data_IF_905529509849
#
_entry.id   IF_905529509849
#
_cell.length_a   1.000
_cell.length_b   1.000
_cell.length_c   1.000
_cell.angle_alpha   90.00
_cell.angle_beta   90.00
_cell.angle_gamma   90.00
#
_symmetry.space_group_name_H-M   'P 1'
#
loop_
_entity.id
_entity.type
_entity.pdbx_description
1 polymer ?
#
# COMPACT_ATOMS: atom_id res chain seq x y z
N UNK A 1 -8.53 64.55 -48.72
CA UNK A 1 -7.64 64.44 -48.35
C UNK A 1 -7.16 63.94 -46.76
N UNK A 2 -7.13 63.08 -45.87
CA UNK A 2 -7.34 63.04 -44.55
C UNK A 2 -7.23 61.47 -44.20
N UNK A 3 -6.51 61.48 -43.64
CA UNK A 3 -6.13 59.66 -43.35
C UNK A 3 -4.53 59.31 -43.61
N UNK A 4 -4.14 59.52 -42.05
CA UNK A 4 -1.99 59.66 -42.23
C UNK A 4 -1.89 60.15 -41.06
N UNK A 5 -2.79 59.85 -39.55
CA UNK A 5 -1.72 60.69 -38.32
C UNK A 5 -2.13 59.86 -36.94
N UNK A 6 -2.29 58.47 -37.01
CA UNK A 6 -2.85 57.94 -35.82
C UNK A 6 -1.93 56.11 -36.05
N UNK A 7 -0.62 56.53 -36.38
CA UNK A 7 -0.12 54.92 -36.36
C UNK A 7 1.12 55.22 -35.55
N UNK A 8 1.23 56.57 -34.06
CA UNK A 8 2.78 55.98 -33.31
C UNK A 8 2.62 57.04 -32.19
N UNK A 9 1.64 55.37 -31.83
CA UNK A 9 1.41 55.75 -30.24
C UNK A 9 1.25 54.72 -29.65
N UNK A 10 1.65 54.08 -30.12
CA UNK A 10 0.79 52.18 -29.42
C UNK A 10 2.73 51.67 -29.55
N UNK A 11 4.14 52.02 -29.49
CA UNK A 11 5.20 51.42 -29.21
C UNK A 11 5.97 51.83 -28.23
N UNK A 12 5.45 51.96 -26.83
CA UNK A 12 6.15 52.57 -25.71
C UNK A 12 5.41 52.02 -24.91
N UNK A 13 4.61 50.73 -24.63
CA UNK A 13 4.14 50.06 -23.86
C UNK A 13 4.99 48.38 -23.91
N UNK A 14 6.16 48.35 -24.19
CA UNK A 14 6.57 46.50 -23.69
C UNK A 14 7.71 46.86 -23.39
N UNK A 15 8.27 46.57 -22.36
CA UNK A 15 9.57 46.17 -21.58
C UNK A 15 9.75 46.03 -20.13
N UNK A 16 8.83 46.54 -19.34
CA UNK A 16 8.71 45.45 -18.12
C UNK A 16 8.79 44.81 -17.61
N UNK A 17 9.07 44.13 -17.84
CA UNK A 17 9.00 42.54 -17.46
C UNK A 17 10.04 42.12 -16.80
N UNK A 18 9.93 43.13 -15.26
CA UNK A 18 10.72 42.68 -13.95
C UNK A 18 10.93 41.22 -14.15
N UNK A 19 12.09 41.13 -14.01
CA UNK A 19 12.73 39.59 -13.82
C UNK A 19 12.97 39.73 -12.63
N UNK A 20 11.66 38.68 -11.81
CA UNK A 20 11.65 38.43 -10.60
C UNK A 20 12.84 37.49 -10.73
N UNK A 21 13.53 37.53 -9.40
CA UNK A 21 14.83 36.29 -9.81
C UNK A 21 13.90 34.73 -9.20
N UNK A 22 14.34 34.13 -10.13
CA UNK A 22 13.77 32.88 -10.29
C UNK A 22 14.78 32.58 -9.22
N UNK A 23 14.76 32.73 -8.07
CA UNK A 23 15.11 31.66 -6.57
C UNK A 23 14.83 30.16 -7.57
N UNK A 24 16.14 29.36 -7.53
CA UNK A 24 16.14 28.09 -8.58
C UNK A 24 15.87 27.57 -7.25
N UNK A 25 14.30 26.73 -7.30
CA UNK A 25 13.72 26.38 -6.57
C UNK A 25 14.26 24.93 -6.13
N UNK A 26 14.81 24.75 -5.43
CA UNK A 26 15.43 23.52 -4.76
C UNK A 26 14.19 22.22 -5.19
N UNK A 27 14.94 21.14 -5.58
CA UNK A 27 14.85 20.00 -6.36
C UNK A 27 14.12 19.22 -5.13
N UNK A 28 13.30 19.48 -5.35
CA UNK A 28 11.91 17.83 -4.99
C UNK A 28 12.00 16.67 -4.93
N UNK A 29 12.42 15.92 -3.90
CA UNK A 29 12.56 14.63 -4.09
C UNK A 29 12.54 13.44 -5.04
N UNK A 30 11.73 13.58 -6.28
CA UNK A 30 12.04 13.14 -6.99
C UNK A 30 12.77 13.44 -8.69
N UNK A 31 13.00 14.65 -8.04
CA UNK A 31 14.31 15.07 -9.26
C UNK A 31 15.62 15.10 -8.75
N UNK A 32 15.64 14.94 -7.02
CA UNK A 32 17.01 14.48 -6.16
C UNK A 32 17.04 13.33 -6.13
N UNK A 33 16.60 12.10 -6.23
CA UNK A 33 16.72 10.95 -6.13
C UNK A 33 17.02 10.67 -7.37
N UNK A 34 17.66 9.55 -7.46
CA UNK A 34 18.20 8.64 -8.99
C UNK A 34 16.74 7.82 -9.89
N UNK A 35 17.06 8.01 -10.79
CA UNK A 35 16.06 6.62 -11.80
C UNK A 35 16.24 5.29 -11.23
N UNK A 36 17.49 5.27 -10.58
CA UNK A 36 17.43 3.54 -10.34
C UNK A 36 17.24 3.77 -8.56
N UNK A 37 16.22 4.33 -8.32
CA UNK A 37 15.35 4.02 -6.74
C UNK A 37 14.55 2.91 -6.93
N UNK A 38 14.52 1.97 -5.83
CA UNK A 38 14.09 0.69 -5.86
C UNK A 38 12.77 0.55 -5.11
N UNK A 39 13.37 1.82 -3.80
CA UNK A 39 12.00 1.97 -2.78
C UNK A 39 12.04 3.56 -2.66
N UNK A 40 10.68 3.96 -2.32
CA UNK A 40 10.27 5.57 -2.40
C UNK A 40 8.96 5.54 -1.47
N UNK A 41 9.30 6.75 -0.79
CA UNK A 41 7.68 7.14 -0.25
C UNK A 41 8.41 8.99 0.39
N UNK A 42 7.03 9.28 -0.09
CA UNK A 42 7.39 10.77 0.12
C UNK A 42 5.89 11.32 0.63
N UNK A 43 6.21 12.49 1.63
CA UNK A 43 4.83 13.28 2.15
C UNK A 43 5.25 14.53 1.14
N UNK A 44 4.67 15.13 0.88
CA UNK A 44 4.68 16.45 -0.41
C UNK A 44 4.62 17.49 0.82
N UNK A 45 4.01 18.09 2.06
CA UNK A 45 3.73 18.73 2.72
C UNK A 45 3.12 18.12 4.22
N UNK A 46 4.00 17.75 4.83
CA UNK A 46 3.89 16.99 6.27
C UNK A 46 2.93 18.07 7.20
N UNK A 47 2.76 19.49 7.01
CA UNK A 47 1.90 19.93 7.82
C UNK A 47 0.22 19.71 6.90
N UNK A 48 0.41 20.13 5.69
CA UNK A 48 -1.03 20.05 4.80
C UNK A 48 -1.59 18.29 5.62
N UNK A 49 -0.51 17.73 5.65
CA UNK A 49 -1.04 15.89 5.72
C UNK A 49 -1.70 16.25 7.33
N UNK A 50 -0.88 16.74 8.80
CA UNK A 50 -1.85 16.94 10.01
C UNK A 50 -2.51 17.30 9.76
N UNK A 51 -2.81 18.59 9.36
CA UNK A 51 -4.05 19.35 9.54
C UNK A 51 -5.01 18.68 8.68
N UNK A 52 -5.13 18.24 7.59
CA UNK A 52 -6.04 17.04 6.96
C UNK A 52 -6.39 15.74 7.53
N UNK A 53 -5.68 15.21 8.50
CA UNK A 53 -5.69 14.12 9.54
C UNK A 53 -6.00 14.74 10.61
N UNK A 54 -6.05 15.83 10.78
CA UNK A 54 -6.95 16.01 12.06
C UNK A 54 -8.29 16.00 12.24
N UNK A 55 -8.53 16.20 10.81
CA UNK A 55 -10.50 16.79 10.49
C UNK A 55 -11.40 15.09 10.07
N UNK A 56 -10.27 14.53 9.78
CA UNK A 56 -10.99 12.80 9.57
C UNK A 56 -11.93 12.01 10.60
N UNK A 57 -12.11 10.86 10.29
CA UNK A 57 -12.69 10.41 11.27
C UNK A 57 -11.78 9.75 12.18
N UNK A 58 -10.84 9.01 11.65
CA UNK A 58 -9.35 9.36 12.67
C UNK A 58 -8.61 9.66 12.91
N UNK A 59 -8.50 11.08 12.75
CA UNK A 59 -7.79 11.85 13.09
C UNK A 59 -8.67 12.69 14.64
N UNK A 60 -10.38 12.50 14.71
CA UNK A 60 -11.05 12.73 15.79
C UNK A 60 -11.17 11.67 16.63
N UNK A 61 -10.96 10.21 16.26
CA UNK A 61 -10.34 8.79 17.07
C UNK A 61 -9.38 9.31 17.60
N UNK A 62 -8.40 9.57 17.04
CA UNK A 62 -6.26 9.86 17.81
C UNK A 62 -7.21 10.39 18.66
N UNK A 63 -7.71 11.53 18.93
CA UNK A 63 -7.78 12.68 19.51
C UNK A 63 -8.68 12.67 20.86
N UNK A 64 -9.60 11.90 20.49
CA UNK A 64 -10.72 11.60 21.36
C UNK A 64 -9.90 10.49 22.90
N UNK A 65 -10.32 11.42 24.29
CA UNK A 65 -9.63 10.85 25.39
C UNK A 65 -9.68 9.37 25.96
N UNK A 66 -10.90 8.39 25.40
CA UNK A 66 -11.30 7.58 25.86
C UNK A 66 -10.45 6.08 24.72
N UNK A 67 -9.81 6.85 23.87
CA UNK A 67 -9.28 6.11 22.77
C UNK A 67 -7.88 6.45 22.72
N UNK A 68 -7.76 7.46 23.00
CA UNK A 68 -5.97 8.06 22.95
C UNK A 68 -4.73 6.87 24.03
N UNK A 69 -5.68 6.40 25.16
CA UNK A 69 -4.72 5.36 25.47
C UNK A 69 -4.40 4.29 24.85
N UNK A 70 -5.24 3.87 24.07
CA UNK A 70 -5.29 2.17 23.65
C UNK A 70 -5.19 2.06 22.21
N UNK A 71 -4.85 3.80 21.44
CA UNK A 71 -3.79 4.15 20.27
C UNK A 71 -2.51 4.47 20.90
N UNK A 72 -2.33 4.99 21.88
CA UNK A 72 -0.78 5.22 22.69
C UNK A 72 -0.06 3.76 22.89
N UNK A 73 -0.55 2.73 23.07
CA UNK A 73 -0.61 1.14 23.48
C UNK A 73 -0.19 0.41 22.21
N UNK A 74 -1.21 0.78 21.11
CA UNK A 74 -0.74 0.12 19.95
C UNK A 74 0.46 1.22 18.77
N UNK A 75 0.89 2.23 19.17
CA UNK A 75 1.84 3.03 18.83
C UNK A 75 2.97 2.69 19.83
N UNK A 76 3.11 2.63 21.22
CA UNK A 76 4.42 2.31 21.76
C UNK A 76 5.23 0.58 20.99
N UNK A 77 3.49 -0.42 21.41
CA UNK A 77 4.22 -1.62 20.30
C UNK A 77 4.99 -1.39 18.84
N UNK A 78 4.39 -0.75 18.05
CA UNK A 78 4.93 -0.32 16.70
C UNK A 78 6.27 0.03 17.17
N UNK A 79 6.41 1.38 17.70
CA UNK A 79 8.13 1.87 18.58
C UNK A 79 8.80 0.61 18.41
N UNK A 80 8.57 -0.28 19.69
CA UNK A 80 9.09 -1.13 20.11
C UNK A 80 9.98 -1.99 19.25
N UNK A 81 9.29 -1.78 18.18
CA UNK A 81 9.89 -2.72 16.83
C UNK A 81 10.53 -1.84 15.62
N UNK A 82 10.70 -0.74 16.17
CA UNK A 82 11.67 0.27 15.37
C UNK A 82 12.95 1.25 16.31
N UNK A 83 12.68 0.00 17.89
CA UNK A 83 13.75 0.63 18.87
C UNK A 83 15.31 0.50 18.03
N UNK A 84 15.32 -0.50 17.70
CA UNK A 84 16.53 -1.01 17.20
C UNK A 84 16.95 0.04 16.12
N UNK A 85 16.04 1.12 15.10
CA UNK A 85 16.67 2.16 14.53
C UNK A 85 17.35 3.53 15.79
N UNK A 86 16.03 3.74 16.12
CA UNK A 86 16.69 4.77 17.63
C UNK A 86 17.99 4.56 18.01
N UNK A 87 18.21 3.38 18.95
CA UNK A 87 19.77 3.15 19.16
C UNK A 87 20.65 2.96 17.95
N UNK A 88 20.58 2.81 16.72
CA UNK A 88 21.62 3.05 15.38
C UNK A 88 21.23 4.45 15.38
N UNK A 89 20.38 5.18 15.48
CA UNK A 89 20.61 6.65 15.63
C UNK A 89 21.00 7.37 16.62
N UNK A 90 20.98 6.81 17.07
CA UNK A 90 20.57 7.64 18.86
C UNK A 90 19.91 9.42 19.04
N UNK A 91 18.38 9.37 18.49
CA UNK A 91 17.48 10.23 18.07
C UNK A 91 16.28 9.16 18.95
N UNK A 92 16.02 10.12 19.45
CA UNK A 92 14.25 9.88 19.79
C UNK A 92 13.52 9.84 18.38
N UNK A 93 12.78 9.10 18.05
CA UNK A 93 11.71 9.06 16.62
C UNK A 93 11.10 9.85 17.02
N UNK A 94 10.15 10.17 18.13
CA UNK A 94 8.87 10.94 18.25
C UNK A 94 9.71 12.18 18.04
N UNK A 95 11.04 12.65 18.81
CA UNK A 95 11.61 14.01 18.38
C UNK A 95 11.67 14.32 16.67
N UNK A 96 12.47 13.42 16.27
CA UNK A 96 12.55 13.39 14.45
C UNK A 96 11.43 13.60 14.07
N UNK A 97 10.15 12.57 14.30
CA UNK A 97 8.95 12.83 13.19
C UNK A 97 8.16 14.16 13.66
N UNK A 98 8.44 15.01 14.59
CA UNK A 98 7.83 15.76 14.82
C UNK A 98 8.70 17.43 14.03
N UNK A 99 9.99 17.07 13.88
CA UNK A 99 10.39 18.09 12.90
C UNK A 99 9.96 18.59 11.51
N UNK A 100 9.51 17.51 10.44
CA UNK A 100 9.19 17.80 9.00
C UNK A 100 8.24 18.43 8.97
N UNK A 101 8.49 19.47 8.73
CA UNK A 101 7.38 21.03 8.29
C UNK A 101 7.33 21.19 7.10
N UNK A 102 7.49 20.46 6.12
CA UNK A 102 7.35 20.61 4.59
C UNK A 102 7.47 19.03 4.05
N UNK A 103 8.47 19.22 3.00
CA UNK A 103 8.28 17.69 2.22
C UNK A 103 9.48 16.60 3.33
N UNK A 104 8.95 15.74 2.92
CA UNK A 104 9.70 14.49 3.70
C UNK A 104 9.60 13.26 2.65
N UNK A 105 10.82 12.77 2.31
CA UNK A 105 11.32 11.33 1.70
C UNK A 105 11.72 10.60 2.01
N UNK A 106 11.83 9.60 1.90
CA UNK A 106 12.56 8.29 2.17
C UNK A 106 12.95 7.60 0.75
N UNK A 107 13.90 7.03 0.25
CA UNK A 107 14.58 6.38 -0.49
C UNK A 107 15.45 5.27 -0.47
N UNK A 108 15.10 4.22 -1.16
CA UNK A 108 16.17 3.34 -1.13
C UNK A 108 16.70 3.59 -2.68
N UNK A 109 17.77 3.63 -3.12
CA UNK A 109 18.36 3.85 -4.43
C UNK A 109 19.73 2.71 -4.59
N UNK A 110 19.52 2.11 -5.90
CA UNK A 110 20.77 1.13 -6.52
C UNK A 110 21.64 2.04 -6.61
N UNK A 111 23.06 1.84 -6.09
CA UNK A 111 24.40 1.94 -6.11
C UNK A 111 25.18 1.15 -7.20
N UNK A 112 26.43 1.77 -7.57
CA UNK A 112 27.34 0.52 -8.03
C UNK A 112 27.91 -0.75 -7.30
N UNK A 113 27.73 -0.62 -5.56
CA UNK A 113 27.84 -1.35 -5.00
C UNK A 113 27.23 -1.93 -4.08
N UNK A 114 26.63 -1.25 -3.19
CA UNK A 114 25.08 -1.51 -2.50
C UNK A 114 24.19 -0.34 -2.21
N UNK A 115 22.96 -0.88 -2.22
CA UNK A 115 21.89 0.11 -2.44
C UNK A 115 22.27 0.55 -1.27
N UNK A 116 21.80 1.93 -1.37
CA UNK A 116 21.72 3.19 -0.61
C UNK A 116 20.64 3.53 0.30
N UNK A 117 20.32 4.53 1.58
CA UNK A 117 19.11 4.35 2.78
C UNK A 117 19.65 6.13 2.08
N UNK A 118 18.14 6.82 1.62
CA UNK A 118 18.32 8.14 1.44
C UNK A 118 17.34 8.81 2.31
N UNK A 119 17.53 9.65 2.80
CA UNK A 119 16.34 10.84 3.54
C UNK A 119 16.20 12.17 3.35
N UNK A 120 15.22 12.60 2.44
CA UNK A 120 14.99 14.32 2.14
C UNK A 120 14.15 15.33 3.19
N UNK A 121 14.47 15.93 4.25
CA UNK A 121 13.47 16.31 5.11
C UNK A 121 13.63 17.70 5.21
N UNK A 122 12.32 18.30 5.31
CA UNK A 122 12.42 20.00 5.55
C UNK A 122 11.74 20.43 6.51
N UNK A 123 12.58 20.84 7.37
CA UNK A 123 12.38 21.74 8.60
C UNK A 123 11.56 22.68 8.95
N UNK A 124 11.65 23.47 7.66
CA UNK A 124 11.39 25.28 7.41
C UNK A 124 12.13 25.66 8.80
N UNK A 125 10.99 26.34 9.66
CA UNK A 125 10.56 27.08 11.25
C UNK A 125 11.14 25.67 12.13
N UNK A 126 11.36 24.37 12.16
CA UNK A 126 11.62 23.90 12.93
C UNK A 126 13.39 23.29 12.53
N UNK A 127 14.04 24.39 11.78
CA UNK A 127 15.64 23.89 11.63
C UNK A 127 16.09 23.85 13.12
N UNK A 128 15.77 25.08 14.20
CA UNK A 128 16.66 24.86 15.48
C UNK A 128 16.84 23.54 16.02
N UNK A 129 15.49 22.83 16.12
CA UNK A 129 15.00 21.82 16.65
C UNK A 129 15.76 20.83 15.91
N UNK A 130 16.05 20.35 14.47
CA UNK A 130 16.77 19.39 14.06
C UNK A 130 18.51 19.86 14.46
N UNK A 131 18.62 20.81 14.12
CA UNK A 131 20.30 21.34 14.63
C UNK A 131 20.20 20.78 16.24
N UNK A 132 19.62 20.91 16.81
CA UNK A 132 19.49 20.39 18.53
C UNK A 132 20.14 18.88 18.75
N UNK A 133 19.36 18.21 18.22
CA UNK A 133 18.83 16.86 17.52
C UNK A 133 20.15 16.17 17.03
N UNK A 134 20.49 17.09 15.62
CA UNK A 134 21.60 16.85 15.28
C UNK A 134 23.56 16.84 16.10
N UNK A 135 23.40 17.85 16.90
CA UNK A 135 24.46 18.13 17.56
C UNK A 135 24.08 17.16 18.69
N UNK A 136 23.32 16.54 19.44
CA UNK A 136 22.92 15.56 20.41
C UNK A 136 23.68 14.18 19.85
N UNK A 137 23.26 13.77 18.40
CA UNK A 137 23.72 12.85 18.02
C UNK A 137 25.12 12.89 17.59
N UNK A 138 25.28 13.70 16.80
CA UNK A 138 27.08 14.14 16.75
C UNK A 138 28.04 14.21 18.60
N UNK A 139 27.51 14.90 19.13
CA UNK A 139 28.16 14.61 20.82
C UNK A 139 28.30 12.84 20.66
N UNK A 140 27.01 12.48 21.23
CA UNK A 140 27.02 11.33 21.50
C UNK A 140 28.41 9.94 20.47
N UNK A 141 28.42 10.52 19.29
CA UNK A 141 28.92 9.83 18.01
C UNK A 141 30.69 10.06 18.45
N UNK A 142 30.72 11.21 18.72
CA UNK A 142 32.30 11.76 19.91
C UNK A 142 32.39 10.90 20.75
N UNK A 143 31.43 11.26 21.06
CA UNK A 143 32.24 10.39 23.07
C UNK A 143 32.03 8.68 22.85
N UNK A 144 31.69 8.05 21.26
CA UNK A 144 31.75 6.98 21.27
C UNK A 144 33.07 6.54 20.14
N UNK A 145 33.72 7.35 20.06
CA UNK A 145 35.50 7.29 19.14
C UNK A 145 35.10 7.62 17.94
N UNK A 146 33.83 8.21 17.17
CA UNK A 146 33.53 8.01 15.88
C UNK A 146 33.22 9.75 15.78
N UNK A 147 34.59 10.22 16.09
CA UNK A 147 34.71 11.48 15.39
C UNK A 147 34.25 11.81 14.06
N UNK A 148 32.95 12.91 13.49
CA UNK A 148 32.84 13.55 12.45
C UNK A 148 34.01 14.06 11.36
N UNK A 149 33.24 13.87 10.55
CA UNK A 149 34.04 14.44 9.41
C UNK A 149 33.41 15.34 8.75
N UNK A 150 34.05 16.57 8.08
CA UNK A 150 33.50 17.59 7.07
C UNK A 150 34.04 17.94 5.69
N UNK A 151 33.28 17.70 4.88
CA UNK A 151 33.85 17.77 3.52
C UNK A 151 33.24 19.14 2.69
N UNK A 152 33.79 20.13 1.71
CA UNK A 152 33.38 20.81 0.79
C UNK A 152 32.86 20.29 -0.54
N UNK A 153 31.73 20.02 -0.63
CA UNK A 153 30.86 19.98 -2.24
C UNK A 153 30.46 20.82 -2.88
N UNK A 154 31.51 21.85 -3.60
CA UNK A 154 30.06 22.98 -4.29
C UNK A 154 29.95 23.91 -3.25
N UNK A 155 29.31 24.70 -3.10
CA UNK A 155 28.97 25.37 -1.67
C UNK A 155 28.33 24.78 -0.39
N UNK A 156 28.26 23.23 0.02
CA UNK A 156 27.59 22.51 0.37
C UNK A 156 28.67 21.97 1.51
N UNK A 157 28.39 22.18 3.07
CA UNK A 157 29.16 21.42 3.73
C UNK A 157 28.60 20.06 4.04
N UNK A 158 29.21 18.90 3.64
CA UNK A 158 28.71 17.65 4.09
C UNK A 158 29.44 17.12 5.15
N UNK A 159 28.73 16.68 6.67
CA UNK A 159 29.01 15.72 7.47
C UNK A 159 28.79 14.59 7.43
N UNK A 160 29.76 13.81 7.41
CA UNK A 160 30.16 12.50 7.85
C UNK A 160 30.36 11.59 9.32
N UNK A 161 29.72 10.86 9.50
CA UNK A 161 29.79 10.48 10.67
C UNK A 161 30.23 8.66 11.12
N UNK A 162 30.73 8.35 10.56
CA UNK A 162 31.07 6.75 11.07
C UNK A 162 30.09 5.69 11.85
N UNK A 163 29.50 4.75 10.99
CA UNK A 163 28.49 3.73 11.55
C UNK A 163 28.65 2.97 12.86
N UNK A 164 28.37 2.46 13.60
CA UNK A 164 28.59 1.43 15.16
C UNK A 164 27.94 0.24 14.30
N UNK A 165 26.87 0.03 13.13
CA UNK A 165 26.66 -1.32 12.90
C UNK A 165 26.58 -1.48 11.22
N UNK A 166 27.08 -0.21 10.57
CA UNK A 166 27.34 -0.40 9.02
C UNK A 166 28.55 -0.57 8.82
N UNK A 167 29.76 -0.57 8.39
CA UNK A 167 31.10 -1.10 8.08
C UNK A 167 31.51 0.45 7.28
N UNK A 168 30.51 1.36 7.44
CA UNK A 168 30.48 2.41 6.54
C UNK A 168 29.94 3.30 7.03
N UNK A 169 30.45 5.10 6.90
CA UNK A 169 29.66 6.17 7.35
C UNK A 169 28.34 6.52 6.58
N UNK A 170 27.82 6.98 7.63
CA UNK A 170 26.26 8.02 7.30
C UNK A 170 27.15 9.17 7.27
N UNK A 171 26.52 9.73 6.24
CA UNK A 171 26.42 11.32 5.74
C UNK A 171 25.39 11.95 5.86
N UNK A 172 25.42 13.80 5.69
CA UNK A 172 24.40 14.44 5.61
C UNK A 172 24.91 15.72 5.08
N UNK A 173 24.07 16.93 4.68
CA UNK A 173 24.17 18.21 4.31
C UNK A 173 23.05 19.13 4.85
N UNK A 174 22.79 20.38 5.36
CA UNK A 174 21.54 21.20 5.29
C UNK A 174 21.91 22.09 4.53
N UNK A 175 21.02 22.31 3.81
CA UNK A 175 20.56 23.71 2.66
C UNK A 175 19.31 24.31 3.32
N UNK A 176 19.01 25.65 3.12
CA UNK A 176 17.95 26.33 3.08
C UNK A 176 16.93 25.78 3.92
N UNK A 177 17.01 25.39 5.12
CA UNK A 177 16.14 24.44 5.79
C UNK A 177 15.73 22.79 5.48
N UNK A 178 16.62 22.21 4.91
CA UNK A 178 16.40 21.00 4.04
C UNK A 178 17.26 20.23 4.84
N UNK A 179 17.19 19.17 5.07
CA UNK A 179 18.26 18.12 5.73
C UNK A 179 18.51 16.67 4.64
N UNK A 180 19.29 16.34 4.11
CA UNK A 180 19.43 15.50 2.95
C UNK A 180 20.81 14.49 3.87
N UNK A 181 20.42 13.27 4.24
CA UNK A 181 21.23 12.23 4.78
C UNK A 181 20.88 10.88 3.75
N UNK A 182 22.08 10.18 3.50
CA UNK A 182 22.34 9.50 3.03
C UNK A 182 23.45 8.83 3.83
N UNK A 183 22.73 6.90 3.71
CA UNK A 183 23.56 5.67 3.97
C UNK A 183 25.28 5.22 3.16
N UNK A 184 25.69 6.31 1.89
CA UNK A 184 26.50 6.05 1.12
C UNK A 184 27.12 7.30 0.72
N UNK A 185 28.35 7.89 0.81
CA UNK A 185 28.87 8.98 1.31
C UNK A 185 29.18 9.21 -0.31
N UNK A 186 29.55 8.40 -1.28
CA UNK A 186 30.00 8.33 -2.92
C UNK A 186 28.48 8.86 -3.56
N UNK A 187 27.47 8.51 -3.05
CA UNK A 187 26.15 8.82 -3.47
C UNK A 187 25.73 10.35 -3.08
N UNK A 188 25.98 10.58 -1.67
CA UNK A 188 25.42 11.68 -1.14
C UNK A 188 26.29 12.88 -1.59
N UNK A 189 27.78 12.56 -2.11
CA UNK A 189 28.28 14.32 -3.06
C UNK A 189 27.82 14.17 -4.27
N UNK A 190 27.01 12.68 -4.95
CA UNK A 190 26.31 13.29 -5.93
C UNK A 190 24.85 13.88 -5.60
N UNK A 191 24.51 13.84 -4.85
CA UNK A 191 22.69 14.42 -4.33
C UNK A 191 23.37 15.92 -4.09
N UNK A 192 24.51 16.10 -3.49
CA UNK A 192 25.16 17.46 -3.20
C UNK A 192 25.13 18.20 -4.65
N UNK A 193 25.82 17.63 -5.32
CA UNK A 193 26.36 18.31 -6.96
C UNK A 193 24.78 18.54 -7.52
N UNK A 194 23.56 17.63 -6.84
CA UNK A 194 22.25 17.65 -7.86
C UNK A 194 21.65 19.00 -7.22
N UNK A 195 21.74 19.00 -6.18
CA UNK A 195 21.17 20.34 -5.33
C UNK A 195 22.14 21.56 -5.72
N UNK A 196 22.89 21.40 -6.10
CA UNK A 196 23.63 22.58 -6.13
C UNK A 196 23.86 23.36 -7.45
N UNK A 197 22.67 22.36 -8.58
CA UNK A 197 23.02 22.38 -10.02
C UNK A 197 23.61 22.07 -10.82
N UNK A 198 24.42 21.57 -10.40
CA UNK A 198 26.18 20.62 -10.93
C UNK A 198 26.29 19.19 -11.01
N UNK A 199 24.93 18.33 -11.10
CA UNK A 199 24.92 17.29 -11.43
C UNK A 199 24.98 16.98 -12.81
N UNK A 200 26.09 16.62 -13.30
CA UNK A 200 26.14 16.39 -14.89
C UNK A 200 25.60 14.54 -15.24
N UNK A 201 24.87 14.51 -15.77
CA UNK A 201 24.84 12.91 -16.40
C UNK A 201 23.48 12.56 -15.13
N UNK A 202 22.94 13.36 -14.22
CA UNK A 202 22.07 12.81 -13.01
C UNK A 202 21.11 12.73 -14.21
N UNK A 203 20.33 11.64 -13.88
CA UNK A 203 18.69 10.57 -14.38
C UNK A 203 17.85 10.99 -13.08
N UNK A 204 16.86 11.91 -12.78
CA UNK A 204 16.20 11.65 -11.15
C UNK A 204 15.37 10.38 -11.83
N UNK A 205 14.57 10.19 -10.69
CA UNK A 205 13.24 9.43 -10.10
C UNK A 205 12.31 10.14 -11.82
N UNK A 206 11.89 11.55 -11.22
CA UNK A 206 10.91 12.10 -11.88
C UNK A 206 10.42 11.42 -13.40
N UNK A 207 12.01 11.17 -14.24
CA UNK A 207 11.88 10.59 -15.42
C UNK A 207 12.37 8.93 -15.53
N UNK A 208 11.82 8.17 -14.58
CA UNK A 208 11.54 6.87 -14.32
C UNK A 208 10.45 6.39 -14.81
N UNK A 209 10.37 6.02 -16.28
CA UNK A 209 8.92 5.67 -17.20
C UNK A 209 8.11 4.98 -16.21
N UNK A 210 8.11 4.17 -14.99
CA UNK A 210 7.63 3.37 -14.67
C UNK A 210 7.15 3.50 -13.30
N UNK A 211 7.72 4.62 -12.73
CA UNK A 211 7.60 5.47 -11.44
C UNK A 211 6.37 6.16 -11.93
N UNK A 212 6.27 7.25 -13.23
CA UNK A 212 5.63 8.00 -14.22
C UNK A 212 4.49 7.68 -13.98
N UNK A 213 4.33 6.77 -15.13
CA UNK A 213 3.50 6.04 -15.25
C UNK A 213 2.78 5.80 -13.70
N UNK A 214 2.61 5.38 -13.13
CA UNK A 214 2.45 4.67 -11.88
C UNK A 214 1.46 6.51 -11.16
N UNK A 215 2.80 7.31 -10.83
CA UNK A 215 2.04 8.31 -10.42
C UNK A 215 1.14 9.42 -11.55
N UNK A 216 0.52 9.22 -12.55
CA UNK A 216 0.42 9.67 -13.07
C UNK A 216 -1.16 9.57 -13.57
N UNK A 217 -1.34 7.95 -12.61
CA UNK A 217 -2.92 7.14 -11.91
C UNK A 217 -3.21 7.74 -11.00
N UNK A 218 -2.62 8.14 -10.33
CA UNK A 218 -2.74 8.56 -8.65
C UNK A 218 -3.09 10.07 -8.31
N UNK A 219 -3.33 10.83 -8.85
CA UNK A 219 -4.06 12.16 -8.70
C UNK A 219 -5.41 12.27 -8.89
N UNK A 220 -6.31 12.14 -7.96
CA UNK A 220 -7.38 13.11 -7.75
C UNK A 220 -8.43 13.22 -9.00
N UNK A 221 -9.39 12.77 -8.98
CA UNK A 221 -10.42 13.63 -10.19
C UNK A 221 -10.60 15.09 -10.56
N UNK A 222 -10.54 15.22 -9.63
CA UNK A 222 -10.67 17.24 -8.93
C UNK A 222 -9.13 17.74 -9.62
N UNK A 223 -8.05 16.86 -9.55
CA UNK A 223 -6.59 17.20 -9.81
C UNK A 223 -5.78 18.03 -8.33
N UNK A 224 -6.49 17.33 -7.56
CA UNK A 224 -6.25 17.24 -5.65
C UNK A 224 -4.49 16.69 -5.93
N UNK A 225 -3.42 17.27 -5.15
CA UNK A 225 -2.26 16.55 -4.88
C UNK A 225 -2.35 15.56 -3.93
N UNK A 226 -1.37 14.18 -4.19
CA UNK A 226 -1.70 13.64 -3.14
C UNK A 226 -0.84 14.21 -2.00
N UNK A 227 -1.11 13.81 -0.57
CA UNK A 227 -0.32 13.87 0.24
C UNK A 227 0.77 12.98 0.88
N UNK A 228 0.62 11.56 0.38
CA UNK A 228 1.38 10.92 0.51
C UNK A 228 1.76 10.04 -0.48
N UNK A 229 2.84 9.82 -1.39
CA UNK A 229 3.01 8.97 -2.30
C UNK A 229 4.12 7.77 -2.21
N UNK A 230 3.69 6.44 -3.08
CA UNK A 230 4.97 5.24 -2.71
C UNK A 230 5.38 4.79 -4.18
N UNK A 231 6.55 4.36 -4.32
CA UNK A 231 6.99 3.47 -5.16
C UNK A 231 7.43 2.13 -4.49
N UNK A 232 7.64 1.23 -5.47
CA UNK A 232 8.35 -0.06 -5.27
C UNK A 232 8.80 -0.53 -6.66
N UNK A 233 10.85 -0.75 -6.97
CA UNK A 233 10.58 -1.88 -8.07
C UNK A 233 11.14 -3.43 -7.18
N UNK A 234 10.12 -3.93 -7.33
CA UNK A 234 10.44 -5.12 -6.76
C UNK A 234 11.45 -6.06 -7.45
N UNK A 235 11.57 -6.44 -8.61
CA UNK A 235 12.74 -7.02 -9.33
C UNK A 235 14.25 -6.20 -9.10
N UNK A 236 14.46 -5.43 -9.38
CA UNK A 236 15.68 -3.96 -9.21
C UNK A 236 15.75 -4.74 -7.81
N UNK A 237 15.04 -4.44 -6.56
CA UNK A 237 14.87 -4.59 -5.60
C UNK A 237 15.68 -5.71 -5.37
N UNK A 238 15.03 -6.89 -5.64
CA UNK A 238 15.82 -8.24 -5.54
C UNK A 238 16.65 -8.64 -5.83
N UNK A 239 17.07 -7.90 -7.04
CA UNK A 239 18.05 -7.47 -7.94
C UNK A 239 19.73 -7.05 -7.45
N UNK A 240 19.32 -6.22 -6.50
CA UNK A 240 20.42 -5.23 -5.71
C UNK A 240 20.51 -6.39 -4.25
N UNK A 241 19.87 -6.52 -3.58
CA UNK A 241 19.51 -7.03 -2.53
C UNK A 241 20.76 -8.39 -2.75
N UNK A 242 20.29 -8.95 -4.09
CA UNK A 242 20.68 -10.68 -4.39
C UNK A 242 22.25 -10.42 -4.94
N UNK A 243 22.88 -8.79 -4.67
CA UNK A 243 23.89 -9.20 -5.05
C UNK A 243 25.52 -9.54 -4.57
N UNK A 244 24.73 -9.39 -3.23
CA UNK A 244 25.65 -9.99 -2.06
C UNK A 244 25.49 -11.19 -1.68
N UNK A 245 24.74 -11.94 -2.20
CA UNK A 245 24.18 -13.07 -2.39
C UNK A 245 24.28 -14.77 -3.05
N UNK A 246 25.04 -15.46 -2.72
CA UNK A 246 24.93 -16.62 -3.92
C UNK A 246 23.33 -17.35 -4.57
N UNK A 247 22.65 -16.72 -3.06
CA UNK A 247 21.18 -17.30 -3.31
C UNK A 247 20.01 -16.49 -4.86
N UNK A 248 21.18 -15.33 -4.77
CA UNK A 248 20.13 -14.03 -6.05
C UNK A 248 19.48 -15.10 -7.40
N UNK A 249 20.62 -16.22 -7.70
CA UNK A 249 20.26 -16.68 -9.22
C UNK A 249 19.48 -17.31 -8.92
N UNK A 250 18.87 -18.34 -7.20
CA UNK A 250 17.91 -19.20 -7.24
C UNK A 250 16.83 -18.55 -7.46
N UNK A 251 16.94 -17.56 -6.46
CA UNK A 251 15.44 -16.44 -6.28
C UNK A 251 14.82 -16.03 -7.78
N UNK A 252 15.95 -15.12 -8.24
CA UNK A 252 15.34 -15.07 -9.51
C UNK A 252 15.21 -15.83 -11.14
N UNK A 253 15.61 -17.03 -10.79
CA UNK A 253 14.56 -18.24 -11.45
C UNK A 253 13.56 -18.49 -11.00
N UNK A 254 13.44 -18.69 -9.60
CA UNK A 254 12.58 -19.12 -9.24
C UNK A 254 11.07 -17.79 -9.25
N UNK A 255 11.51 -16.14 -9.18
CA UNK A 255 10.59 -15.28 -9.84
C UNK A 255 9.87 -15.44 -11.22
N UNK A 256 11.16 -15.60 -12.26
CA UNK A 256 10.90 -15.73 -13.84
C UNK A 256 9.68 -17.12 -13.77
N UNK A 257 10.16 -18.06 -13.08
CA UNK A 257 9.25 -19.19 -13.22
C UNK A 257 7.84 -18.90 -13.30
N UNK A 258 7.37 -18.05 -11.84
CA UNK A 258 6.60 -18.14 -11.16
C UNK A 258 5.61 -16.85 -12.11
N UNK A 259 6.41 -16.34 -12.88
CA UNK A 259 5.67 -15.20 -13.84
C UNK A 259 6.08 -13.43 -13.29
N UNK A 260 6.25 -13.18 -11.71
CA UNK A 260 6.59 -12.43 -10.94
C UNK A 260 7.73 -11.36 -12.00
N UNK A 261 8.53 -11.61 -12.47
CA UNK A 261 9.08 -10.56 -13.43
C UNK A 261 8.47 -10.02 -13.98
N UNK A 262 7.28 -10.25 -14.23
CA UNK A 262 6.49 -9.61 -15.05
C UNK A 262 5.55 -7.95 -14.47
N UNK A 263 6.79 -7.78 -13.22
CA UNK A 263 5.81 -6.76 -12.47
C UNK A 263 7.00 -6.24 -12.55
N UNK A 264 6.64 -4.71 -13.06
CA UNK A 264 7.84 -3.65 -13.71
C UNK A 264 7.83 -2.22 -12.53
N UNK A 265 6.79 -2.44 -11.27
CA UNK A 265 6.46 -1.65 -10.47
C UNK A 265 4.90 -1.42 -9.28
N UNK A 266 5.27 -1.32 -8.52
CA UNK A 266 4.11 -1.38 -7.63
C UNK A 266 4.32 -0.07 -6.75
N UNK A 267 3.38 0.60 -6.91
CA UNK A 267 3.12 2.07 -6.07
C UNK A 267 1.78 2.96 -5.61
N UNK A 268 1.48 3.71 -5.28
CA UNK A 268 -0.13 4.14 -4.73
C UNK A 268 0.28 5.87 -4.49
N UNK A 269 -0.83 6.50 -4.16
CA UNK A 269 -0.85 7.52 -3.21
C UNK A 269 -1.99 7.84 -2.28
N UNK A 270 -2.25 8.89 -1.50
CA UNK A 270 -3.40 8.74 -0.63
C UNK A 270 -3.30 10.56 -0.75
N UNK A 271 -4.90 10.57 -0.98
CA UNK A 271 -5.49 12.06 -0.12
C UNK A 271 -6.05 12.03 0.62
N UNK A 272 -6.07 13.09 1.71
CA UNK A 272 -6.55 12.79 2.85
C UNK A 272 -7.73 14.11 2.83
N UNK A 273 -9.08 13.76 3.67
CA UNK A 273 -10.09 14.41 3.39
C UNK A 273 -10.69 15.21 2.40
N UNK A 274 -10.33 14.47 0.97
CA UNK A 274 -10.82 14.98 -0.13
C UNK A 274 -12.84 15.15 0.06
N UNK A 275 -12.93 16.51 0.03
CA UNK A 275 -14.74 16.49 -0.26
C UNK A 275 -15.04 15.33 0.77
N UNK A 276 -16.01 14.62 1.11
CA UNK A 276 -16.82 13.77 1.93
C UNK A 276 -16.07 12.72 1.90
N UNK A 277 -14.86 12.68 1.48
CA UNK A 277 -14.35 11.07 2.22
C UNK A 277 -13.03 11.41 3.13
N UNK A 278 -13.23 10.86 3.78
CA UNK A 278 -11.95 10.88 4.94
C UNK A 278 -10.66 10.63 4.22
N UNK A 279 -10.45 9.39 3.25
CA UNK A 279 -9.22 9.25 2.43
C UNK A 279 -10.02 8.69 0.83
N UNK A 280 -8.76 9.04 0.21
CA UNK A 280 -8.82 8.49 -1.40
C UNK A 280 -7.58 7.72 -1.46
N UNK A 281 -7.63 6.32 -1.34
CA UNK A 281 -6.08 5.61 -1.81
C UNK A 281 -6.27 4.78 -3.39
N UNK A 282 -5.28 5.47 -3.88
CA UNK A 282 -4.30 4.66 -5.23
C UNK A 282 -3.52 3.44 -5.15
N UNK A 283 -3.75 2.40 -5.57
CA UNK A 283 -3.01 1.70 -5.70
C UNK A 283 -2.93 1.00 -7.24
N UNK A 284 -1.43 1.00 -7.45
CA UNK A 284 -1.67 0.21 -8.84
C UNK A 284 -0.23 -0.60 -9.09
N UNK A 285 -0.51 -1.61 -9.83
CA UNK A 285 0.71 -2.68 -9.86
C UNK A 285 0.86 -2.63 -11.19
N UNK A 286 2.10 -1.99 -11.99
CA UNK A 286 2.44 -1.99 -13.06
C UNK A 286 3.36 -3.36 -13.72
N UNK A 287 2.08 -4.27 -14.87
CA UNK A 287 2.71 -5.48 -15.32
C UNK A 287 3.00 -5.18 -16.73
N UNK A 288 3.81 -6.08 -16.48
CA UNK A 288 3.94 -6.45 -18.29
C UNK A 288 2.51 -6.77 -19.03
N UNK A 289 2.78 -6.59 -20.51
CA UNK A 289 1.38 -6.78 -21.14
C UNK A 289 1.10 -8.44 -21.02
N UNK A 290 2.11 -9.16 -21.63
CA UNK A 290 1.99 -10.39 -21.29
C UNK A 290 1.76 -11.01 -19.89
N UNK A 291 0.70 -10.87 -19.04
CA UNK A 291 1.09 -11.82 -18.40
C UNK A 291 1.24 -13.53 -18.08
N UNK A 292 1.98 -14.26 -17.05
CA UNK A 292 2.98 -15.20 -17.15
C UNK A 292 2.59 -15.60 -15.47
N UNK A 293 2.40 -16.72 -15.58
CA UNK A 293 2.73 -17.17 -14.11
C UNK A 293 1.49 -17.14 -13.25
N UNK A 294 1.93 -16.58 -12.37
CA UNK A 294 0.81 -16.22 -11.22
C UNK A 294 0.49 -14.65 -11.26
N UNK A 295 0.75 -14.33 -12.09
CA UNK A 295 0.07 -12.96 -12.55
C UNK A 295 -1.15 -13.13 -13.79
N UNK A 296 -1.35 -14.35 -14.13
CA UNK A 296 -2.76 -14.94 -15.09
C UNK A 296 -3.78 -15.00 -13.68
N UNK A 297 -3.49 -15.20 -12.70
CA UNK A 297 -4.65 -14.82 -11.59
C UNK A 297 -5.38 -13.35 -11.36
N UNK A 298 -4.71 -12.90 -11.46
CA UNK A 298 -4.89 -11.40 -11.16
C UNK A 298 -6.19 -10.98 -12.34
N UNK A 299 -7.20 -11.15 -12.19
CA UNK A 299 -8.18 -10.93 -13.33
C UNK A 299 -9.44 -9.52 -12.68
N UNK A 300 -8.78 -8.37 -12.59
CA UNK A 300 -9.70 -7.59 -12.30
C UNK A 300 -10.82 -7.20 -13.32
N UNK A 301 -12.08 -7.54 -12.92
CA UNK A 301 -13.18 -6.38 -14.29
C UNK A 301 -13.39 -5.47 -13.92
N UNK A 302 -14.40 -4.50 -14.81
CA UNK A 302 -14.84 -3.28 -14.45
C UNK A 302 -16.63 -3.77 -13.97
N UNK A 303 -17.19 -2.53 -13.26
CA UNK A 303 -18.19 -3.55 -13.13
C UNK A 303 -19.47 -2.80 -12.15
N UNK A 304 -20.32 -2.57 -11.60
CA UNK A 304 -20.91 -1.95 -10.61
C UNK A 304 -20.32 -2.52 -9.57
N UNK A 305 -19.68 -1.39 -8.60
CA UNK A 305 -19.61 -1.01 -7.37
C UNK A 305 -20.18 -0.64 -6.12
N UNK A 306 -21.93 -0.45 -6.37
CA UNK A 306 -22.94 -0.07 -5.66
C UNK A 306 -23.04 -0.97 -4.93
N UNK A 307 -23.71 -0.75 -3.43
CA UNK A 307 -24.23 -2.00 -2.32
C UNK A 307 -25.68 -2.40 -3.11
N UNK A 308 -25.64 -3.76 -2.98
CA UNK A 308 -26.93 -4.54 -3.23
C UNK A 308 -27.68 -4.31 -2.55
N UNK A 309 -28.88 -4.65 -3.01
CA UNK A 309 -30.10 -3.99 -1.85
C UNK A 309 -30.15 -4.99 -0.54
N UNK A 310 -29.54 -5.58 -0.43
CA UNK A 310 -29.83 -6.37 1.28
C UNK A 310 -28.43 -5.86 1.76
N UNK A 311 -27.91 -4.86 1.22
CA UNK A 311 -26.86 -4.53 2.31
C UNK A 311 -27.34 -3.22 3.45
N UNK A 312 -27.18 -3.44 4.72
CA UNK A 312 -27.96 -2.40 5.24
C UNK A 312 -26.63 -1.32 5.76
N UNK A 313 -27.00 -0.15 5.51
CA UNK A 313 -26.34 1.71 5.79
C UNK A 313 -25.97 1.31 7.81
N UNK A 314 -26.70 0.29 8.36
CA UNK A 314 -25.81 0.11 9.16
C UNK A 314 -24.20 -0.50 9.43
N UNK A 315 -23.69 -1.22 8.16
CA UNK A 315 -22.46 -1.66 8.11
C UNK A 315 -21.49 -1.11 8.74
N UNK A 316 -20.59 -1.78 9.30
CA UNK A 316 -19.28 -1.20 9.45
C UNK A 316 -18.30 -1.05 8.29
N UNK A 317 -18.49 -1.71 7.76
CA UNK A 317 -17.38 -1.85 6.09
C UNK A 317 -18.37 -2.57 5.01
N UNK A 318 -17.96 -2.42 3.95
CA UNK A 318 -18.87 -2.46 2.30
C UNK A 318 -17.60 -2.58 1.72
N UNK A 319 -16.89 -3.79 1.04
CA UNK A 319 -16.26 -4.03 0.12
C UNK A 319 -16.62 -4.94 -1.13
N UNK A 320 -16.84 -4.24 -2.40
CA UNK A 320 -16.42 -5.13 -3.50
C UNK A 320 -16.06 -5.05 -4.76
N UNK A 321 -15.94 -6.31 -5.76
CA UNK A 321 -14.76 -6.41 -6.32
C UNK A 321 -15.76 -7.33 -7.28
N UNK A 322 -15.10 -6.91 -8.89
CA UNK A 322 -15.43 -7.64 -10.16
C UNK A 322 -14.24 -8.24 -10.35
N UNK A 323 -14.24 -9.54 -10.89
CA UNK A 323 -13.47 -10.55 -11.09
C UNK A 323 -13.37 -11.68 -11.84
N UNK A 324 -12.89 -12.18 -12.84
CA UNK A 324 -13.18 -12.97 -13.93
C UNK A 324 -12.88 -14.61 -13.42
N UNK A 325 -13.77 -14.83 -12.35
CA UNK A 325 -13.15 -16.39 -11.37
C UNK A 325 -13.26 -17.27 -12.53
N UNK A 326 -13.58 -17.36 -13.78
CA UNK A 326 -13.46 -18.74 -14.62
C UNK A 326 -12.04 -18.10 -15.49
N UNK A 327 -11.34 -17.49 -15.64
CA UNK A 327 -10.39 -17.40 -16.04
C UNK A 327 -9.20 -17.23 -14.78
N UNK A 328 -9.57 -17.50 -14.04
CA UNK A 328 -8.45 -17.38 -12.55
C UNK A 328 -8.43 -18.50 -12.22
N UNK A 329 -9.36 -19.40 -12.31
CA UNK A 329 -9.37 -20.88 -12.17
C UNK A 329 -8.44 -21.50 -13.13
N UNK A 330 -8.88 -21.05 -14.63
CA UNK A 330 -7.97 -21.72 -15.60
C UNK A 330 -6.42 -21.41 -15.12
N UNK A 331 -5.98 -19.98 -15.04
CA UNK A 331 -4.65 -19.90 -14.25
C UNK A 331 -4.01 -20.88 -12.76
N UNK A 332 -5.11 -21.15 -12.24
CA UNK A 332 -4.81 -21.64 -11.29
C UNK A 332 -4.51 -22.84 -11.32
N UNK A 333 -5.15 -23.58 -12.37
CA UNK A 333 -5.04 -25.05 -13.22
C UNK A 333 -3.70 -25.47 -13.81
N UNK A 334 -3.58 -24.21 -14.90
CA UNK A 334 -2.37 -24.62 -15.67
C UNK A 334 -1.18 -24.31 -14.50
N UNK A 335 -1.26 -23.43 -13.79
CA UNK A 335 -0.09 -23.37 -12.70
C UNK A 335 0.21 -24.36 -12.03
N UNK A 336 -0.18 -24.81 -11.47
CA UNK A 336 -0.45 -26.72 -10.60
C UNK A 336 0.07 -27.44 -11.35
N UNK A 337 -0.69 -27.59 -12.62
CA UNK A 337 -0.02 -28.46 -13.57
C UNK A 337 1.21 -28.03 -14.44
N UNK A 338 1.88 -26.93 -13.79
CA UNK A 338 3.15 -26.84 -14.48
C UNK A 338 3.78 -26.85 -13.44
N UNK A 339 3.34 -27.21 -12.09
CA UNK A 339 4.85 -27.17 -10.71
C UNK A 339 4.47 -28.79 -10.54
N UNK A 340 3.21 -29.31 -10.52
CA UNK A 340 3.83 -30.46 -10.05
C UNK A 340 3.49 -31.61 -10.96
N UNK A 341 3.17 -31.02 -12.30
CA UNK A 341 2.95 -32.08 -13.47
C UNK A 341 1.67 -32.26 -14.17
N UNK A 342 1.35 -32.39 -15.53
CA UNK A 342 0.12 -32.18 -16.07
C UNK A 342 -0.91 -33.03 -15.52
N UNK A 343 -1.70 -32.91 -15.28
CA UNK A 343 -3.30 -33.82 -14.69
C UNK A 343 -2.77 -33.32 -13.01
N UNK A 344 -2.38 -32.76 -12.68
CA UNK A 344 -2.36 -32.88 -11.04
C UNK A 344 -3.10 -32.00 -11.07
N UNK A 345 -3.68 -31.32 -11.03
CA UNK A 345 -4.87 -30.06 -10.71
C UNK A 345 -6.45 -30.92 -10.75
N UNK A 346 -6.50 -31.47 -11.71
CA UNK A 346 -7.38 -32.36 -12.22
C UNK A 346 -7.60 -33.53 -11.18
N UNK A 347 -6.74 -34.24 -11.35
CA UNK A 347 -6.77 -35.94 -10.30
C UNK A 347 -7.04 -35.23 -8.83
N UNK A 348 -6.25 -34.25 -7.84
CA UNK A 348 -5.86 -34.37 -6.84
C UNK A 348 -7.10 -32.91 -6.40
N UNK A 349 -7.17 -32.14 -7.23
CA UNK A 349 -8.07 -31.15 -6.51
C UNK A 349 -9.59 -31.33 -7.04
N UNK A 350 -10.01 -31.49 -8.57
CA UNK A 350 -11.22 -31.55 -8.81
C UNK A 350 -11.70 -33.01 -8.55
N UNK A 351 -11.32 -33.65 -8.95
CA UNK A 351 -11.88 -35.00 -8.46
C UNK A 351 -12.31 -35.50 -6.90
N UNK A 352 -10.64 -34.98 -6.24
CA UNK A 352 -11.14 -35.34 -4.91
C UNK A 352 -12.09 -34.30 -4.58
N UNK A 353 -12.25 -33.02 -5.13
CA UNK A 353 -13.04 -32.19 -4.33
C UNK A 353 -14.58 -32.54 -4.85
N UNK A 354 -15.08 -33.25 -5.89
CA UNK A 354 -16.19 -33.58 -6.53
C UNK A 354 -16.51 -34.53 -5.56
N UNK A 355 -16.07 -35.56 -5.26
CA UNK A 355 -16.29 -36.74 -4.55
C UNK A 355 -16.44 -36.69 -3.11
N UNK A 356 -15.67 -35.25 -2.58
CA UNK A 356 -16.31 -35.03 -1.14
C UNK A 356 -17.19 -34.12 -0.79
N UNK A 357 -17.70 -33.09 -2.22
CA UNK A 357 -18.60 -32.49 -2.11
C UNK A 357 -20.15 -32.85 -2.75
N UNK A 358 -19.91 -33.66 -3.40
CA UNK A 358 -20.96 -34.36 -4.07
C UNK A 358 -21.16 -33.55 -4.99
N UNK A 359 -20.42 -32.72 -6.36
CA UNK A 359 -21.00 -31.97 -6.75
C UNK A 359 -19.59 -31.52 -7.96
N UNK A 360 -20.32 -31.25 -8.71
CA UNK A 360 -18.65 -31.18 -10.27
C UNK A 360 -18.57 -29.35 -10.04
N UNK A 361 -17.32 -29.22 -9.37
CA UNK A 361 -16.81 -28.15 -9.16
C UNK A 361 -16.86 -27.13 -10.25
N UNK A 362 -16.23 -27.21 -11.63
CA UNK A 362 -16.33 -26.81 -12.65
C UNK A 362 -17.90 -26.41 -12.86
N UNK A 363 -18.59 -27.29 -13.23
CA UNK A 363 -19.97 -26.74 -13.76
C UNK A 363 -20.90 -26.28 -12.50
N UNK A 364 -20.62 -26.89 -11.23
CA UNK A 364 -21.86 -26.45 -10.17
C UNK A 364 -21.22 -25.58 -9.35
N UNK A 365 -20.19 -24.97 -9.57
CA UNK A 365 -19.77 -24.19 -8.35
C UNK A 365 -18.96 -22.53 -9.72
N UNK A 366 -17.61 -22.99 -10.50
CA UNK A 366 -17.00 -22.13 -11.01
C UNK A 366 -18.23 -21.52 -12.81
N UNK A 367 -18.76 -22.47 -12.88
CA UNK A 367 -19.71 -22.09 -14.26
C UNK A 367 -20.92 -21.24 -13.46
N UNK A 368 -21.43 -21.25 -12.58
CA UNK A 368 -22.43 -20.51 -11.86
C UNK A 368 -22.28 -19.53 -11.39
N UNK A 369 -20.80 -19.20 -10.55
CA UNK A 369 -20.46 -17.40 -10.38
C UNK A 369 -20.78 -16.56 -11.54
N UNK A 370 -21.14 -15.44 -11.73
CA UNK A 370 -20.56 -14.26 -11.89
C UNK A 370 -19.44 -13.72 -11.34
N UNK A 371 -19.64 -12.35 -11.87
CA UNK A 371 -17.96 -11.73 -11.83
C UNK A 371 -18.07 -11.11 -10.54
N UNK A 372 -18.73 -11.15 -9.74
CA UNK A 372 -19.13 -10.15 -8.51
C UNK A 372 -18.54 -10.62 -7.18
N UNK A 373 -17.83 -10.38 -6.08
CA UNK A 373 -17.51 -10.42 -4.73
C UNK A 373 -17.97 -9.83 -3.95
N UNK A 374 -19.00 -9.62 -3.12
CA UNK A 374 -19.07 -8.20 -2.15
C UNK A 374 -19.01 -9.15 -0.92
N UNK A 375 -18.25 -8.01 -0.24
CA UNK A 375 -17.81 -8.25 1.88
C UNK A 375 -18.35 -7.06 2.23
N UNK A 376 -19.26 -7.83 3.51
CA UNK A 376 -20.08 -6.86 4.29
C UNK A 376 -19.39 -7.09 5.61
N UNK A 377 -19.16 -6.46 6.64
CA UNK A 377 -18.31 -6.46 7.61
C UNK A 377 -19.90 -5.62 9.00
N UNK A 378 -20.11 -6.43 9.92
CA UNK A 378 -21.56 -5.95 10.76
C UNK A 378 -20.85 -6.29 12.70
N UNK A 379 -21.63 -5.41 12.98
CA UNK A 379 -21.69 -5.92 14.80
C UNK A 379 -23.08 -6.73 14.63
N UNK A 380 -22.69 -7.88 15.71
CA UNK A 380 -23.67 -8.82 15.57
C UNK A 380 -23.91 -8.66 17.21
N UNK A 381 -25.18 -8.68 18.04
CA UNK A 381 -25.61 -8.48 19.38
C UNK A 381 -25.00 -10.16 19.46
N UNK A 382 -24.76 -10.17 21.12
CA UNK A 382 -24.53 -9.15 21.80
C UNK A 382 -23.44 -8.49 21.67
N UNK A 383 -22.69 -7.50 22.38
CA UNK A 383 -21.56 -6.76 21.86
C UNK A 383 -20.30 -7.61 23.04
N UNK A 384 -20.02 -8.24 22.36
CA UNK A 384 -18.34 -9.21 22.72
C UNK A 384 -17.14 -8.47 22.30
N UNK A 385 -15.97 -9.24 22.11
CA UNK A 385 -14.75 -9.18 21.73
C UNK A 385 -14.81 -9.11 20.60
N UNK A 386 -15.29 -10.17 19.89
CA UNK A 386 -15.29 -10.73 18.51
C UNK A 386 -17.25 -10.82 18.44
N UNK A 387 -18.08 -10.06 18.21
CA UNK A 387 -18.88 -9.54 18.02
C UNK A 387 -18.91 -9.21 16.70
N UNK A 388 -17.96 -8.52 15.78
CA UNK A 388 -17.80 -8.30 14.56
C UNK A 388 -17.91 -9.45 13.43
N UNK A 389 -18.97 -9.27 12.63
CA UNK A 389 -19.28 -10.51 11.98
C UNK A 389 -18.84 -10.33 10.12
N UNK A 390 -18.70 -11.22 9.29
CA UNK A 390 -18.10 -10.63 8.02
C UNK A 390 -19.09 -11.63 7.07
N UNK A 391 -19.64 -10.68 6.94
CA UNK A 391 -20.81 -11.59 5.19
C UNK A 391 -20.46 -11.68 4.25
N UNK A 392 -20.10 -12.66 3.35
CA UNK A 392 -19.34 -12.56 1.77
C UNK A 392 -20.84 -13.06 1.15
N UNK A 393 -20.49 -12.39 -0.22
CA UNK A 393 -21.57 -12.58 -1.31
C UNK A 393 -20.77 -12.92 -2.62
N UNK A 394 -21.34 -14.11 -3.29
CA UNK A 394 -20.85 -14.05 -4.87
C UNK A 394 -22.15 -13.76 -5.66
N UNK A 395 -22.11 -13.19 -6.32
CA UNK A 395 -23.35 -13.08 -7.54
C UNK A 395 -23.20 -14.31 -8.49
N UNK A 396 -24.18 -14.76 -8.73
CA UNK A 396 -24.53 -16.06 -9.35
C UNK A 396 -25.44 -15.56 -10.78
N UNK A 397 -24.65 -16.29 -11.83
CA UNK A 397 -25.41 -16.31 -13.14
C UNK A 397 -26.66 -17.23 -13.10
N UNK A 398 -26.97 -17.96 -12.40
CA UNK A 398 -28.23 -19.30 -11.97
C UNK A 398 -28.59 -19.49 -10.72
N UNK A 399 -28.92 -18.64 -10.19
CA UNK A 399 -29.68 -18.41 -8.59
C UNK A 399 -30.64 -19.96 -8.15
N UNK A 400 -31.15 -19.84 -9.54
CA UNK A 400 -32.36 -21.09 -9.46
C UNK A 400 -31.69 -22.37 -9.19
N UNK A 401 -30.60 -22.73 -9.79
CA UNK A 401 -29.94 -23.95 -10.29
C UNK A 401 -29.43 -23.84 -8.96
N UNK A 402 -28.45 -23.19 -8.37
CA UNK A 402 -28.00 -23.38 -6.76
C UNK A 402 -28.75 -23.51 -5.89
N UNK A 403 -29.81 -22.76 -6.17
CA UNK A 403 -31.22 -23.23 -5.45
C UNK A 403 -31.42 -24.65 -5.06
N UNK A 404 -32.17 -24.94 -6.17
CA UNK A 404 -32.94 -26.06 -6.32
C UNK A 404 -32.17 -27.37 -6.61
N UNK A 405 -31.07 -27.51 -6.85
CA UNK A 405 -30.02 -28.74 -7.46
C UNK A 405 -28.99 -28.66 -6.35
N UNK A 406 -27.81 -27.61 -6.13
CA UNK A 406 -26.41 -27.61 -5.66
C UNK A 406 -26.75 -27.64 -4.31
N UNK A 407 -27.24 -26.56 -3.89
CA UNK A 407 -27.34 -26.49 -2.48
C UNK A 407 -27.68 -27.96 -2.08
N UNK A 408 -28.93 -28.10 -2.55
CA UNK A 408 -29.66 -29.59 -1.51
C UNK A 408 -28.49 -30.63 -1.58
N UNK A 409 -27.81 -30.93 -2.62
CA UNK A 409 -27.02 -32.00 -3.42
C UNK A 409 -25.95 -31.55 -1.74
N UNK A 410 -24.94 -30.27 -1.81
CA UNK A 410 -24.37 -30.33 -1.02
C UNK A 410 -24.86 -30.52 0.40
N UNK A 411 -25.70 -30.43 1.07
CA UNK A 411 -26.80 -30.41 2.36
C UNK A 411 -26.20 -32.23 2.61
N UNK A 412 -27.62 -33.00 1.76
CA UNK A 412 -27.07 -34.16 1.79
C UNK A 412 -25.74 -34.90 2.30
N UNK A 413 -24.93 -34.22 1.67
CA UNK A 413 -23.30 -34.71 1.64
C UNK A 413 -22.53 -34.58 2.74
N UNK A 414 -23.57 -33.05 3.43
CA UNK A 414 -22.01 -32.54 4.57
C UNK A 414 -23.15 -32.83 6.07
N UNK A 415 -24.88 -32.85 5.62
CA UNK A 415 -25.10 -32.99 7.21
C UNK A 415 -24.81 -33.67 8.38
N UNK A 416 -24.15 -35.00 7.78
CA UNK A 416 -23.36 -35.54 8.57
C UNK A 416 -21.97 -35.40 8.95
N UNK A 417 -21.32 -34.78 8.36
CA UNK A 417 -20.21 -33.99 8.64
C UNK A 417 -19.70 -33.17 9.41
N UNK A 418 -19.01 -33.63 10.48
CA UNK A 418 -18.66 -32.90 11.52
C UNK A 418 -19.46 -32.65 12.49
N UNK A 419 -19.46 -31.13 12.98
CA UNK A 419 -20.17 -30.74 13.75
C UNK A 419 -22.20 -30.61 13.45
N UNK A 420 -22.53 -31.01 11.97
CA UNK A 420 -23.75 -31.45 11.28
C UNK A 420 -24.36 -30.06 11.12
N UNK A 421 -24.56 -30.17 9.93
CA UNK A 421 -24.92 -28.86 9.19
C UNK A 421 -26.52 -29.34 9.19
N UNK A 422 -27.55 -27.98 9.67
CA UNK A 422 -28.63 -27.74 10.08
C UNK A 422 -29.61 -27.03 8.62
N UNK A 423 -30.96 -26.58 8.83
CA UNK A 423 -31.35 -26.07 7.61
C UNK A 423 -32.47 -25.65 8.89
N UNK A 424 -32.41 -23.71 8.38
CA UNK A 424 -33.90 -22.99 8.58
C UNK A 424 -34.09 -22.40 7.70
N UNK A 425 -36.07 -22.21 7.77
CA UNK A 425 -36.21 -21.30 6.97
C UNK A 425 -36.75 -19.84 7.64
N UNK A 426 -35.90 -18.86 6.60
CA UNK A 426 -36.10 -17.57 7.15
C UNK A 426 -37.23 -16.96 5.70
N UNK A 427 -38.55 -16.65 6.41
CA UNK A 427 -39.56 -16.13 5.29
C UNK A 427 -39.49 -17.38 4.10
N UNK A 428 -39.13 -17.25 2.60
CA UNK A 428 -38.61 -18.23 1.87
C UNK A 428 -37.92 -18.63 1.23
N UNK A 429 -36.83 -18.37 2.25
CA UNK A 429 -35.18 -18.42 1.86
C UNK A 429 -34.40 -19.56 3.03
N UNK A 430 -34.27 -21.01 2.76
CA UNK A 430 -33.50 -21.65 2.99
C UNK A 430 -32.37 -21.50 3.74
N UNK A 431 -32.43 -21.37 5.19
CA UNK A 431 -30.84 -20.85 5.43
C UNK A 431 -29.98 -22.42 5.71
N UNK A 432 -28.67 -22.53 5.38
CA UNK A 432 -27.93 -23.40 5.96
C UNK A 432 -26.87 -23.05 6.81
N UNK A 433 -26.63 -23.58 8.05
CA UNK A 433 -26.10 -23.40 9.01
C UNK A 433 -25.46 -24.86 10.19
N UNK A 434 -24.29 -24.29 10.62
CA UNK A 434 -23.63 -25.39 11.53
C UNK A 434 -23.87 -24.44 12.76
N UNK A 435 -24.28 -25.84 13.66
CA UNK A 435 -24.83 -25.67 15.13
C UNK A 435 -23.63 -26.18 16.01
N UNK A 436 -22.82 -25.53 16.56
CA UNK A 436 -21.51 -25.81 17.40
C UNK A 436 -22.38 -26.55 18.57
N UNK A 437 -21.70 -28.02 19.00
CA UNK A 437 -22.42 -28.50 20.46
C UNK A 437 -22.10 -28.30 21.71
N UNK A 438 -20.83 -26.83 21.33
CA UNK A 438 -20.64 -26.56 22.86
C UNK A 438 -21.68 -25.02 23.07
N UNK A 439 -22.20 -25.14 23.63
CA UNK A 439 -22.44 -23.58 24.44
C UNK A 439 -21.25 -22.99 24.73
N UNK A 440 -21.53 -21.28 24.56
CA UNK A 440 -20.54 -20.81 25.47
C UNK A 440 -20.95 -20.72 26.89
N UNK A 441 -19.56 -19.95 27.95
CA UNK A 441 -20.02 -20.17 28.79
C UNK A 441 -20.78 -18.88 29.07
N UNK A 442 -21.39 -18.70 30.20
CA UNK A 442 -22.62 -17.52 30.49
C UNK A 442 -21.91 -16.22 30.57
N UNK A 443 -20.74 -16.39 31.11
CA UNK A 443 -19.57 -14.96 31.30
C UNK A 443 -18.56 -15.28 30.27
N UNK A 444 -18.43 -15.87 28.90
CA UNK A 444 -18.01 -15.51 27.84
C UNK A 444 -17.83 -14.24 27.35
N UNK A 445 -16.69 -13.72 27.19
CA UNK A 445 -16.11 -12.62 26.24
C UNK A 445 -16.00 -12.38 25.15
N UNK A 446 -16.46 -14.09 24.37
CA UNK A 446 -16.58 -14.28 23.15
C UNK A 446 -17.30 -14.93 22.58
N UNK A 447 -18.32 -14.72 21.74
CA UNK A 447 -19.15 -15.59 20.51
C UNK A 447 -18.53 -16.60 20.19
N UNK A 448 -19.63 -17.33 20.36
CA UNK A 448 -18.99 -19.04 19.21
C UNK A 448 -19.50 -18.47 18.00
N UNK A 449 -18.82 -18.17 16.65
CA UNK A 449 -18.91 -18.95 15.72
C UNK A 449 -20.00 -19.66 15.13
N UNK A 450 -21.33 -19.30 14.31
CA UNK A 450 -22.24 -19.51 13.84
C UNK A 450 -22.35 -19.68 12.53
N UNK A 451 -21.42 -20.47 11.62
CA UNK A 451 -21.61 -20.31 10.23
C UNK A 451 -22.50 -20.81 9.46
N UNK A 452 -23.19 -19.70 8.50
CA UNK A 452 -24.17 -20.22 7.72
C UNK A 452 -24.47 -19.26 6.18
N UNK A 453 -25.08 -19.91 5.14
CA UNK A 453 -25.11 -19.66 3.98
C UNK A 453 -26.51 -20.00 3.25
N UNK A 454 -26.87 -19.11 2.60
CA UNK A 454 -28.02 -19.21 1.79
C UNK A 454 -27.87 -18.66 0.36
N UNK A 455 -29.00 -18.66 -0.56
CA UNK A 455 -29.04 -18.04 -1.70
C UNK A 455 -30.07 -17.23 -1.72
N UNK A 456 -29.86 -16.27 -1.86
CA UNK A 456 -31.10 -14.41 -1.47
C UNK A 456 -30.75 -13.69 -2.75
N UNK A 457 -32.07 -13.54 -3.35
CA UNK A 457 -31.92 -13.20 -5.03
C UNK A 457 -31.06 -14.21 -5.94
N UNK A 458 -29.96 -13.31 -6.17
CA UNK A 458 -28.76 -13.86 -6.98
C UNK A 458 -27.48 -13.91 -5.99
N UNK A 459 -27.50 -13.55 -4.81
CA UNK A 459 -26.66 -13.83 -4.48
C UNK A 459 -26.35 -15.16 -3.40
N UNK A 460 -24.99 -15.52 -3.33
CA UNK A 460 -24.94 -16.97 -2.67
C UNK A 460 -24.05 -16.27 -1.35
N UNK A 461 -24.78 -15.92 -0.28
CA UNK A 461 -24.48 -15.64 0.98
C UNK A 461 -23.80 -16.43 1.95
N UNK A 462 -23.00 -15.79 2.60
CA UNK A 462 -22.17 -16.95 3.51
C UNK A 462 -21.32 -15.65 4.49
N UNK A 463 -22.08 -16.07 5.98
CA UNK A 463 -21.22 -15.82 7.18
C UNK A 463 -21.19 -16.39 8.41
N UNK A 464 -19.83 -15.88 9.38
CA UNK A 464 -19.74 -16.68 10.41
C UNK A 464 -20.26 -16.55 11.41
N UNK A 465 -21.70 -15.95 10.84
CA UNK A 465 -22.85 -15.72 12.40
C UNK A 465 -24.25 -16.17 11.58
N UNK A 466 -24.85 -16.78 11.88
CA UNK A 466 -26.57 -16.88 11.53
C UNK A 466 -27.37 -15.52 11.78
N UNK A 467 -27.07 -14.99 12.76
CA UNK A 467 -27.41 -13.41 12.66
C UNK A 467 -27.25 -12.80 12.30
N UNK A 468 -25.79 -12.55 11.72
CA UNK A 468 -25.18 -11.45 10.54
C UNK A 468 -26.03 -11.45 9.27
#
# INVERSE_FOLDING_TARGET
MKKTLTYLSALAFSFGLGFAPVFAQRPTAPRLFSNKTLAYLRVDDTRDLKDRMAVTGMGKMANDPEIKPILGSFYSTLMGSVQGMQDAIGLDLEELLSVPNGEFAIALVGTKTEPAVCVLLEAGEELPALQLLLDRALQAADQAGRTPVTKEVGKLTLTTVPSSRLEESVGYFIDSGVFVACSKIDYLEQLALVWTGNGIDHKPLADNRDFTTIMSRCVGTEGERPQVSFFVDPLAMVREIGKSSNGSVVVLSALKTLGIDGIKGIGGSMIIAPNEFDSIVHGHILLNPNRQGIMRILRPKSGSTEPEPWVSDQVVSYMTMNWDFAKTFQAVQEIVDTFAGEGTFENNVIAQGNRNLGIDIRKDLVAVLDDRLTMVQTIVPPKKINSQSNVYSLHLKDASRVKTEILPKLYEKLKDAGPGLKTKLVGDVSVYYVELQREAPENSRIRLPQPAFCVLGNEWIASDSLTA
#
